data_IF_954556122878
#
_entry.id   IF_954556122878
#
_cell.length_a   1.000
_cell.length_b   1.000
_cell.length_c   1.000
_cell.angle_alpha   90.00
_cell.angle_beta   90.00
_cell.angle_gamma   90.00
#
_symmetry.space_group_name_H-M   'P 1'
#
loop_
_entity.id
_entity.type
_entity.pdbx_description
1 polymer ?
#
# COMPACT_ATOMS: atom_id res chain seq x y z
N UNK A 1 26.35 2.23 -2.67
CA UNK A 1 26.10 1.06 -2.57
C UNK A 1 24.71 0.78 -2.52
N UNK A 2 23.89 0.28 -3.23
CA UNK A 2 22.00 0.36 -3.38
C UNK A 2 21.81 -1.20 -2.23
N UNK A 3 20.66 -0.37 -1.68
CA UNK A 3 19.83 -0.92 -0.67
C UNK A 3 19.27 -2.42 -1.81
N UNK A 4 19.84 -3.95 -1.36
CA UNK A 4 19.63 -4.86 -1.75
C UNK A 4 17.92 -5.05 -1.37
N UNK A 5 16.62 -5.25 -2.28
CA UNK A 5 15.53 -5.73 -2.02
C UNK A 5 15.27 -7.01 -2.73
N UNK A 6 14.09 -7.51 -1.85
CA UNK A 6 13.53 -9.24 -2.40
C UNK A 6 11.72 -8.61 -2.47
N UNK A 7 11.42 -9.68 -3.39
CA UNK A 7 9.24 -9.28 -3.28
C UNK A 7 9.22 -10.35 -3.12
N UNK A 8 7.88 -10.68 -2.19
CA UNK A 8 7.40 -12.00 -2.05
C UNK A 8 5.90 -11.20 -2.39
N UNK A 9 5.52 -12.45 -3.24
CA UNK A 9 4.77 -12.42 -3.78
C UNK A 9 4.21 -10.84 -4.58
N UNK A 10 3.95 -11.55 -5.97
CA UNK A 10 3.96 -10.74 -7.07
C UNK A 10 2.71 -10.23 -7.94
N UNK A 11 1.38 -10.49 -6.92
CA UNK A 11 0.30 -9.97 -7.42
C UNK A 11 0.52 -8.38 -7.70
N UNK A 12 -0.37 -7.14 -8.10
CA UNK A 12 -0.89 -6.26 -8.09
C UNK A 12 0.22 -4.87 -7.55
N UNK A 13 0.09 -5.32 -6.17
CA UNK A 13 1.11 -4.61 -5.01
C UNK A 13 2.28 -4.75 -5.63
N UNK A 14 3.16 -6.03 -5.69
CA UNK A 14 4.38 -6.42 -5.81
C UNK A 14 4.50 -5.76 -7.49
N UNK A 15 3.98 -6.08 -8.62
CA UNK A 15 4.37 -5.81 -9.57
C UNK A 15 4.24 -4.29 -9.68
N UNK A 16 3.58 -3.52 -9.11
CA UNK A 16 3.39 -2.03 -8.97
C UNK A 16 4.66 -1.40 -7.58
N UNK A 17 5.64 -2.27 -7.38
CA UNK A 17 6.26 -1.63 -6.63
C UNK A 17 7.41 -1.99 -7.42
N UNK A 18 7.81 -2.95 -8.21
CA UNK A 18 8.83 -3.00 -9.75
C UNK A 18 8.71 -1.71 -10.61
N UNK A 19 7.29 -1.01 -10.57
CA UNK A 19 7.34 -0.47 -11.63
C UNK A 19 7.53 0.76 -11.70
N UNK A 20 7.05 1.04 -10.08
CA UNK A 20 7.56 2.42 -9.18
C UNK A 20 8.76 2.54 -9.43
N UNK A 21 9.69 1.26 -8.65
CA UNK A 21 11.08 1.60 -8.90
C UNK A 21 11.89 2.05 -10.10
N UNK A 22 11.58 1.98 -10.95
CA UNK A 22 12.56 2.20 -12.40
C UNK A 22 11.54 3.25 -12.76
N UNK A 23 10.10 4.29 -13.20
CA UNK A 23 9.69 5.04 -13.10
C UNK A 23 10.13 6.19 -12.19
N UNK A 24 10.21 5.70 -11.13
CA UNK A 24 10.55 7.29 -9.92
C UNK A 24 11.94 7.43 -10.00
N UNK A 25 12.59 6.24 -10.94
CA UNK A 25 14.55 6.72 -10.57
C UNK A 25 15.27 6.27 -9.51
N UNK A 26 14.36 5.94 -8.52
CA UNK A 26 14.80 4.94 -7.06
C UNK A 26 15.43 4.04 -7.67
N UNK A 27 15.61 3.56 -8.81
CA UNK A 27 16.37 2.20 -9.20
C UNK A 27 18.07 2.62 -8.69
N UNK A 28 18.32 4.04 -8.71
CA UNK A 28 19.57 4.62 -8.15
C UNK A 28 20.00 4.49 -7.03
N UNK A 29 19.11 3.73 -5.76
CA UNK A 29 19.13 3.49 -4.64
C UNK A 29 19.02 2.11 -4.21
N UNK A 30 17.87 1.26 -5.13
CA UNK A 30 17.29 0.68 -4.86
C UNK A 30 17.66 -0.53 -6.12
N UNK A 31 18.02 -2.41 -5.11
CA UNK A 31 17.62 -3.10 -6.12
C UNK A 31 16.81 -4.32 -6.33
N UNK A 32 16.26 -4.65 -7.02
CA UNK A 32 15.18 -5.91 -6.71
C UNK A 32 16.24 -7.22 -7.31
N UNK A 33 16.58 -7.74 -6.11
CA UNK A 33 17.40 -8.99 -6.15
C UNK A 33 16.42 -10.44 -7.04
N UNK A 34 15.55 -10.31 -5.96
CA UNK A 34 14.70 -11.34 -6.53
C UNK A 34 13.26 -11.07 -6.13
N UNK A 35 12.13 -11.99 -6.83
CA UNK A 35 11.08 -11.88 -6.49
C UNK A 35 10.37 -13.64 -6.37
N UNK A 36 10.03 -13.86 -5.81
CA UNK A 36 8.72 -15.09 -4.97
C UNK A 36 7.42 -14.80 -5.31
N UNK A 37 7.20 -15.99 -6.37
CA UNK A 37 5.61 -16.03 -6.74
C UNK A 37 5.45 -17.29 -7.31
N UNK A 38 4.11 -17.69 -6.43
CA UNK A 38 3.90 -19.11 -6.66
C UNK A 38 2.86 -18.76 -8.83
N UNK A 39 3.21 -18.33 -9.42
CA UNK A 39 3.10 -18.49 -10.89
C UNK A 39 3.82 -19.02 -11.96
N UNK A 40 3.69 -18.95 -12.87
CA UNK A 40 4.48 -19.45 -14.08
C UNK A 40 5.27 -17.93 -14.33
N UNK A 41 6.60 -18.23 -14.75
CA UNK A 41 7.39 -17.26 -14.87
C UNK A 41 7.34 -16.34 -16.14
N UNK A 42 6.13 -16.78 -17.33
CA UNK A 42 6.29 -16.35 -18.35
C UNK A 42 4.93 -15.18 -18.08
N UNK A 43 3.75 -15.97 -17.15
CA UNK A 43 2.55 -14.91 -16.93
C UNK A 43 3.40 -13.53 -15.99
N UNK A 44 4.27 -14.25 -14.71
CA UNK A 44 4.75 -12.86 -14.29
C UNK A 44 5.29 -11.85 -15.09
N UNK A 45 5.94 -12.18 -16.30
CA UNK A 45 6.27 -11.32 -16.95
C UNK A 45 5.45 -10.43 -17.87
N UNK A 46 4.64 -11.32 -18.31
CA UNK A 46 3.53 -10.44 -18.98
C UNK A 46 2.62 -9.58 -18.26
N UNK A 47 2.17 -9.63 -16.54
CA UNK A 47 1.11 -9.54 -15.87
C UNK A 47 2.57 -8.06 -15.53
N UNK A 48 3.65 -7.93 -15.52
CA UNK A 48 4.35 -7.01 -15.47
C UNK A 48 4.37 -6.03 -16.61
N UNK A 49 4.72 -6.39 -17.81
CA UNK A 49 3.99 -5.71 -19.64
C UNK A 49 2.81 -5.53 -19.66
N UNK A 50 1.95 -6.08 -19.04
CA UNK A 50 0.77 -5.54 -19.25
C UNK A 50 -0.39 -5.21 -18.00
N UNK A 51 -0.84 -3.98 -18.04
CA UNK A 51 -1.65 -3.68 -17.06
C UNK A 51 -2.72 -2.79 -17.57
N UNK A 52 -3.98 -3.26 -17.06
CA UNK A 52 -5.40 -2.42 -17.31
C UNK A 52 -5.11 -1.01 -16.69
N UNK A 53 -4.61 -0.77 -15.59
CA UNK A 53 -5.19 0.47 -14.81
C UNK A 53 -3.20 1.35 -15.07
N UNK A 54 -2.27 0.67 -15.40
CA UNK A 54 -1.16 1.15 -15.83
C UNK A 54 -0.22 1.14 -16.75
N UNK A 55 -1.80 0.84 -17.69
CA UNK A 55 -1.00 0.41 -19.29
C UNK A 55 0.12 -0.21 -19.35
N UNK A 56 0.47 -0.29 -20.48
CA UNK A 56 2.00 -1.36 -20.75
C UNK A 56 2.99 -0.68 -20.04
N UNK A 57 3.99 -1.22 -19.23
CA UNK A 57 5.36 -0.74 -18.96
C UNK A 57 6.45 -0.45 -19.79
N UNK A 58 7.17 0.76 -19.21
CA UNK A 58 8.11 0.97 -20.97
C UNK A 58 8.91 0.48 -20.75
N UNK A 59 9.63 0.09 -19.95
CA UNK A 59 10.99 -0.79 -19.98
C UNK A 59 10.44 -2.10 -20.73
N UNK A 60 12.00 -2.46 -21.57
CA UNK A 60 11.62 -3.90 -22.36
C UNK A 60 11.71 -4.85 -20.98
N UNK A 61 10.99 -6.14 -21.44
CA UNK A 61 10.39 -7.03 -20.29
C UNK A 61 10.35 -8.30 -21.15
N UNK A 62 11.91 -9.57 -20.24
CA UNK A 62 11.70 -10.55 -20.90
C UNK A 62 12.01 -11.92 -19.58
N UNK A 63 12.20 -12.48 -19.64
CA UNK A 63 12.00 -13.99 -19.17
C UNK A 63 12.91 -15.09 -20.17
N UNK A 64 13.67 -15.59 -19.31
CA UNK A 64 14.50 -16.32 -19.96
C UNK A 64 15.04 -17.23 -18.38
N UNK A 65 14.23 -18.57 -18.38
CA UNK A 65 14.51 -19.58 -17.27
C UNK A 65 14.10 -18.95 -15.75
N UNK A 66 14.93 -19.08 -14.99
CA UNK A 66 14.62 -18.30 -13.77
C UNK A 66 14.91 -17.29 -13.20
N UNK A 67 15.14 -16.54 -14.67
CA UNK A 67 15.49 -14.91 -14.34
C UNK A 67 14.43 -13.77 -14.79
N UNK A 68 13.82 -13.15 -14.42
CA UNK A 68 12.91 -12.02 -15.28
C UNK A 68 14.34 -10.51 -15.29
N UNK A 69 14.13 -10.13 -16.50
CA UNK A 69 14.67 -9.08 -17.27
C UNK A 69 13.77 -7.81 -17.07
N UNK A 70 14.32 -6.49 -16.51
CA UNK A 70 13.97 -5.51 -16.66
C UNK A 70 14.84 -4.64 -17.35
N UNK A 71 14.62 -4.32 -18.75
CA UNK A 71 16.11 -3.50 -20.21
C UNK A 71 17.25 -4.65 -19.34
N UNK A 72 18.20 -4.25 -18.82
CA UNK A 72 19.58 -4.62 -18.82
C UNK A 72 19.64 -5.62 -16.77
N UNK A 73 18.68 -5.24 -16.04
CA UNK A 73 18.30 -5.59 -14.73
C UNK A 73 18.40 -7.21 -14.62
N UNK A 74 19.19 -8.06 -14.73
CA UNK A 74 18.61 -9.29 -13.83
C UNK A 74 17.56 -9.81 -12.29
N UNK A 75 17.11 -9.63 -12.43
CA UNK A 75 16.35 -10.50 -11.25
C UNK A 75 15.93 -12.01 -11.06
N UNK A 76 16.14 -12.67 -9.67
CA UNK A 76 15.80 -13.71 -9.71
C UNK A 76 14.42 -14.53 -9.73
N UNK A 77 14.15 -14.87 -10.36
CA UNK A 77 12.42 -15.19 -10.09
C UNK A 77 12.44 -16.67 -8.91
N UNK A 78 11.94 -16.91 -8.13
CA UNK A 78 11.76 -18.26 -6.92
C UNK A 78 9.74 -18.48 -6.99
N UNK A 79 9.99 -19.83 -6.38
CA UNK A 79 8.48 -20.44 -6.52
C UNK A 79 8.65 -21.06 -5.49
N UNK A 80 8.61 -20.53 -4.22
CA UNK A 80 8.88 -21.44 -2.83
C UNK A 80 7.48 -21.31 -2.10
N UNK A 81 6.70 -22.31 -1.80
CA UNK A 81 5.68 -21.79 -0.82
C UNK A 81 5.91 -21.71 0.41
N UNK A 82 7.15 -21.63 1.13
CA UNK A 82 7.26 -21.54 2.39
C UNK A 82 7.95 -20.29 2.75
N UNK A 83 7.92 -19.54 3.73
CA UNK A 83 9.47 -18.61 4.19
C UNK A 83 10.41 -18.87 4.24
N UNK A 84 10.54 -20.09 5.48
CA UNK A 84 12.03 -20.91 5.80
C UNK A 84 12.88 -21.42 4.35
N UNK A 85 11.86 -21.46 2.99
CA UNK A 85 13.05 -22.07 2.05
C UNK A 85 13.24 -21.24 1.26
N UNK A 86 13.09 -19.69 1.51
CA UNK A 86 13.51 -18.92 0.49
C UNK A 86 15.32 -18.42 0.94
N UNK A 87 15.81 -18.16 -0.41
CA UNK A 87 17.07 -17.95 0.24
C UNK A 87 17.88 -16.52 0.24
N UNK A 88 17.25 -15.91 1.43
CA UNK A 88 17.48 -14.61 1.75
C UNK A 88 18.75 -14.32 2.18
N UNK A 89 19.30 -15.25 2.99
CA UNK A 89 20.81 -15.29 3.22
C UNK A 89 22.05 -15.18 1.92
N UNK A 90 21.70 -16.28 0.74
CA UNK A 90 22.30 -16.23 -0.51
C UNK A 90 22.23 -15.27 -1.04
N UNK A 91 21.30 -14.46 -1.42
CA UNK A 91 20.84 -13.80 -1.92
C UNK A 91 21.40 -11.98 -1.24
N UNK A 92 21.70 -12.30 0.28
CA UNK A 92 22.00 -10.79 0.94
C UNK A 92 21.05 -10.18 1.07
N UNK A 93 20.04 -10.51 0.95
CA UNK A 93 18.98 -9.24 1.30
C UNK A 93 18.28 -8.11 2.61
N UNK A 94 18.48 -6.82 2.20
CA UNK A 94 18.41 -6.18 3.24
C UNK A 94 17.22 -6.12 3.56
N UNK A 95 16.29 -5.54 2.55
CA UNK A 95 14.93 -5.41 3.35
C UNK A 95 13.96 -6.70 2.17
N UNK A 96 13.34 -7.38 3.02
CA UNK A 96 12.07 -8.65 2.19
C UNK A 96 10.78 -7.28 2.09
N UNK A 97 10.12 -7.19 0.86
CA UNK A 97 9.06 -6.10 0.92
C UNK A 97 7.44 -7.66 0.92
N UNK A 98 7.23 -7.64 1.61
CA UNK A 98 6.06 -9.11 1.45
C UNK A 98 5.14 -8.37 1.14
N UNK A 99 4.81 -8.76 -0.46
CA UNK A 99 3.31 -8.05 -1.05
C UNK A 99 2.09 -8.92 -1.36
N UNK A 100 2.10 -10.62 -0.52
CA UNK A 100 1.52 -11.70 -0.93
C UNK A 100 0.23 -10.92 -0.03
N UNK A 101 -0.04 -10.74 0.58
CA UNK A 101 -1.54 -10.07 1.89
C UNK A 101 -1.83 -11.09 2.39
N UNK A 102 -1.21 -12.17 2.75
CA UNK A 102 -1.76 -13.58 3.26
C UNK A 102 -0.59 -13.65 4.43
N UNK A 103 0.45 -13.05 4.45
CA UNK A 103 1.53 -13.24 5.57
C UNK A 103 1.55 -11.89 6.34
N UNK A 104 1.97 -11.69 7.53
CA UNK A 104 1.53 -10.51 8.29
C UNK A 104 1.46 -10.17 9.39
N UNK A 105 2.36 -11.50 10.48
CA UNK A 105 2.10 -11.50 11.62
C UNK A 105 3.82 -11.08 11.97
N UNK A 106 4.00 -10.85 13.45
CA UNK A 106 5.31 -11.09 13.48
C UNK A 106 6.39 -12.45 13.47
N UNK A 107 5.53 -13.61 13.62
CA UNK A 107 5.59 -14.67 13.50
C UNK A 107 6.20 -14.92 11.56
N UNK A 108 5.64 -14.61 10.92
CA UNK A 108 5.92 -14.41 9.64
C UNK A 108 6.98 -13.18 9.46
N UNK A 109 6.98 -12.55 10.28
CA UNK A 109 8.21 -10.94 9.49
C UNK A 109 9.57 -12.11 10.10
N UNK A 110 9.69 -12.86 11.34
CA UNK A 110 10.70 -13.45 12.22
C UNK A 110 11.07 -14.91 11.13
N UNK A 111 10.12 -15.48 10.63
CA UNK A 111 10.39 -16.37 9.45
C UNK A 111 11.42 -15.51 8.71
N UNK A 112 11.16 -14.58 7.79
CA UNK A 112 11.59 -14.03 6.65
C UNK A 112 13.19 -13.79 7.51
N UNK A 113 13.62 -13.20 8.71
CA UNK A 113 14.39 -12.47 9.10
C UNK A 113 15.35 -14.44 9.54
N UNK A 114 14.73 -15.43 9.89
CA UNK A 114 15.41 -16.25 9.75
C UNK A 114 16.29 -17.13 8.63
N UNK A 115 15.46 -16.85 7.20
CA UNK A 115 15.63 -17.08 5.87
C UNK A 115 17.15 -15.89 5.51
N UNK A 116 16.91 -15.37 6.36
CA UNK A 116 18.12 -14.40 5.98
C UNK A 116 18.11 -12.82 5.63
N UNK A 117 16.97 -12.21 5.32
CA UNK A 117 16.39 -11.57 5.48
C UNK A 117 17.60 -10.16 6.71
N UNK A 118 17.33 -9.05 6.75
CA UNK A 118 17.41 -7.94 7.49
C UNK A 118 16.67 -7.58 8.35
N UNK A 119 15.65 -7.24 7.39
CA UNK A 119 14.37 -6.56 7.64
C UNK A 119 13.29 -6.65 7.06
N UNK A 120 12.27 -6.79 7.40
CA UNK A 120 10.42 -7.22 6.58
C UNK A 120 9.90 -5.73 6.53
N UNK A 121 9.26 -5.84 5.40
CA UNK A 121 8.41 -4.24 5.05
C UNK A 121 7.00 -4.82 4.70
N UNK A 122 5.48 -5.27 5.49
CA UNK A 122 4.38 -5.67 4.99
C UNK A 122 3.88 -4.86 4.02
N UNK A 123 3.07 -4.76 3.18
CA UNK A 123 2.26 -4.27 2.18
C UNK A 123 1.15 -3.72 2.65
N UNK A 124 0.45 -4.42 4.10
CA UNK A 124 -0.74 -3.95 4.51
C UNK A 124 -0.47 -3.85 6.21
N UNK A 125 -1.62 -3.88 6.82
CA UNK A 125 -1.31 -2.69 7.88
C UNK A 125 -0.89 -4.29 9.15
N UNK A 126 -0.74 -5.84 8.74
CA UNK A 126 -0.13 -6.87 9.30
C UNK A 126 -1.07 -6.92 10.80
N UNK A 127 -0.35 -7.60 11.73
CA UNK A 127 -0.76 -7.63 12.95
C UNK A 127 -0.58 -6.31 13.68
N UNK A 128 -1.33 -6.08 15.31
CA UNK A 128 -1.20 -5.27 15.90
C UNK A 128 0.65 -5.49 16.86
N UNK A 129 1.02 -6.32 16.70
CA UNK A 129 2.63 -6.84 17.29
C UNK A 129 4.02 -6.47 16.27
N UNK A 130 3.69 -5.58 15.47
CA UNK A 130 4.78 -5.08 14.88
C UNK A 130 5.75 -4.37 15.48
N UNK A 131 6.95 -3.92 14.99
CA UNK A 131 7.77 -3.39 15.58
C UNK A 131 7.38 -1.87 15.42
N UNK A 132 7.00 -1.67 14.44
CA UNK A 132 6.39 0.09 13.83
C UNK A 132 5.26 -0.54 12.61
N UNK A 133 4.45 0.87 12.55
CA UNK A 133 3.70 1.08 11.84
C UNK A 133 3.98 2.72 11.00
N UNK A 134 4.18 2.49 9.49
CA UNK A 134 5.00 3.68 9.26
C UNK A 134 4.03 3.78 8.15
N UNK A 135 3.87 5.67 8.01
CA UNK A 135 3.06 6.51 6.99
C UNK A 135 4.01 7.54 6.79
N UNK A 136 4.52 6.77 5.20
CA UNK A 136 5.69 7.94 5.65
C UNK A 136 5.02 9.37 4.58
N UNK A 137 6.26 10.54 5.33
CA UNK A 137 5.98 11.89 5.14
C UNK A 137 4.98 12.26 6.66
N UNK A 138 4.84 10.64 8.10
CA UNK A 138 3.94 11.47 9.29
C UNK A 138 4.76 10.83 10.44
N UNK A 139 5.14 9.53 10.23
CA UNK A 139 6.11 9.39 11.68
C UNK A 139 7.38 8.27 11.02
N UNK A 140 7.83 8.55 10.00
CA UNK A 140 9.34 7.54 9.54
C UNK A 140 10.51 7.80 10.29
N UNK A 141 10.25 9.30 10.85
CA UNK A 141 11.15 9.90 11.69
C UNK A 141 11.62 8.69 13.09
N UNK A 142 10.36 8.30 13.41
CA UNK A 142 10.40 7.46 14.62
C UNK A 142 10.88 5.73 14.70
N UNK A 143 11.41 5.46 13.05
CA UNK A 143 12.29 4.44 12.82
C UNK A 143 13.31 4.42 13.63
N UNK A 144 13.69 3.08 14.11
CA UNK A 144 15.01 2.98 14.85
C UNK A 144 15.50 1.28 14.40
N UNK A 145 16.75 1.72 14.43
CA UNK A 145 17.42 0.68 14.10
C UNK A 145 17.01 -1.26 14.51
N UNK A 146 16.74 -0.99 15.80
CA UNK A 146 16.02 -2.30 16.36
C UNK A 146 14.51 -2.61 15.39
N UNK A 147 14.03 -2.01 14.94
CA UNK A 147 12.89 -2.17 14.18
C UNK A 147 12.96 -2.75 12.47
N UNK A 148 12.76 -4.04 12.62
CA UNK A 148 13.44 -5.14 11.77
C UNK A 148 12.01 -5.44 11.19
N UNK A 149 11.14 -5.59 11.50
CA UNK A 149 9.26 -6.12 11.06
C UNK A 149 8.53 -4.49 10.76
N UNK A 150 8.15 -4.31 9.79
CA UNK A 150 7.64 -3.09 10.02
C UNK A 150 6.70 -3.25 8.83
N UNK A 151 5.15 -2.71 9.18
CA UNK A 151 4.06 -2.53 8.26
C UNK A 151 4.22 -1.47 7.72
N UNK A 152 3.77 -0.91 6.37
CA UNK A 152 3.31 0.09 5.29
C UNK A 152 2.16 0.78 6.02
N UNK A 153 1.48 0.44 6.92
CA UNK A 153 0.20 0.63 6.65
C UNK A 153 -0.86 -0.07 5.55
N UNK A 154 -1.58 0.88 5.07
CA UNK A 154 -2.23 0.54 3.87
C UNK A 154 -2.57 2.07 3.02
N UNK A 155 -3.08 1.51 1.91
CA UNK A 155 -2.99 2.42 0.97
C UNK A 155 -4.31 3.76 1.31
N UNK A 156 -5.65 3.08 1.66
CA UNK A 156 -6.23 3.91 2.27
C UNK A 156 -6.03 4.77 3.60
N UNK A 157 -5.23 4.00 4.49
CA UNK A 157 -4.51 4.84 5.84
C UNK A 157 -3.16 5.65 5.25
N UNK A 158 -2.38 5.23 4.34
CA UNK A 158 -1.74 6.22 3.63
C UNK A 158 -2.16 7.58 2.86
N UNK A 159 -3.32 7.40 2.63
CA UNK A 159 -4.43 8.60 1.60
C UNK A 159 -4.68 9.52 2.86
N UNK A 160 -5.47 8.90 3.98
CA UNK A 160 -6.08 10.05 5.06
C UNK A 160 -5.13 9.91 5.94
N UNK A 161 -4.01 9.28 6.59
CA UNK A 161 -3.65 9.85 7.94
C UNK A 161 -2.80 11.10 7.98
N UNK A 162 -2.02 11.32 6.81
CA UNK A 162 -2.14 12.97 6.92
C UNK A 162 -2.29 14.09 6.64
N UNK A 163 -3.96 13.95 6.00
CA UNK A 163 -4.73 15.42 6.36
C UNK A 163 -5.33 15.22 7.23
N UNK A 164 -5.53 14.08 8.51
CA UNK A 164 -5.95 14.20 9.52
C UNK A 164 -4.65 14.79 10.53
N UNK A 165 -3.86 14.79 10.41
CA UNK A 165 -2.63 15.20 10.71
C UNK A 165 -2.79 16.68 10.71
N UNK A 166 -2.52 16.91 9.83
CA UNK A 166 -2.66 18.85 9.26
C UNK A 166 -4.00 19.39 9.78
N UNK A 167 -5.52 18.57 9.91
CA UNK A 167 -6.23 19.43 10.80
C UNK A 167 -6.09 19.39 12.07
N UNK A 168 -5.41 17.89 12.83
CA UNK A 168 -5.59 17.82 14.48
C UNK A 168 -4.50 19.37 14.73
N UNK A 169 -3.91 19.27 14.09
CA UNK A 169 -2.54 20.26 14.20
C UNK A 169 -2.86 21.68 14.22
N UNK A 170 -3.50 21.53 12.93
CA UNK A 170 -4.21 23.03 13.18
C UNK A 170 -5.70 23.60 14.26
N UNK A 171 -6.14 22.82 14.09
CA UNK A 171 -7.67 22.91 14.62
C UNK A 171 -8.00 22.23 15.72
N UNK A 172 -7.42 21.18 15.67
CA UNK A 172 -7.75 20.05 17.15
C UNK A 172 -9.07 19.11 16.91
N UNK A 173 -8.32 17.95 16.35
CA UNK A 173 -10.41 17.02 16.32
C UNK A 173 -10.83 16.81 17.43
N UNK A 174 -11.92 16.67 17.41
CA UNK A 174 -12.52 16.11 18.78
C UNK A 174 -12.97 14.75 18.01
N UNK A 175 -13.42 14.63 17.28
CA UNK A 175 -14.34 13.01 16.82
C UNK A 175 -14.43 12.95 15.35
N UNK A 176 -14.45 12.08 14.66
CA UNK A 176 -14.41 11.90 13.28
C UNK A 176 -15.48 10.95 12.70
N UNK A 177 -15.62 10.71 11.58
CA UNK A 177 -16.30 9.62 10.57
C UNK A 177 -15.94 9.81 9.21
N UNK A 178 -15.38 8.07 8.56
CA UNK A 178 -14.79 8.01 7.48
C UNK A 178 -15.59 7.36 6.72
N UNK A 179 -15.86 7.90 5.31
CA UNK A 179 -16.30 6.94 4.28
C UNK A 179 -15.93 6.71 3.27
N UNK A 180 -14.85 5.29 3.12
CA UNK A 180 -14.26 4.78 2.09
C UNK A 180 -14.85 4.78 0.41
N UNK A 181 -14.72 5.10 -0.49
CA UNK A 181 -15.33 4.67 -1.49
C UNK A 181 -14.30 4.17 -2.53
N UNK A 182 -14.23 2.92 -2.73
CA UNK A 182 -13.45 2.23 -3.01
C UNK A 182 -13.80 1.72 -4.14
N UNK A 183 -12.37 1.84 -5.44
CA UNK A 183 -12.97 1.38 -6.94
C UNK A 183 -12.81 -0.22 -6.40
N UNK A 184 -13.03 -0.96 -7.38
CA UNK A 184 -13.14 -2.50 -7.69
C UNK A 184 -12.43 -3.16 -7.20
N UNK A 185 -12.42 -4.05 -6.71
CA UNK A 185 -10.95 -4.48 -5.94
C UNK A 185 -10.91 -6.30 -6.36
N UNK A 186 -9.66 -6.85 -6.79
CA UNK A 186 -9.10 -8.05 -7.12
C UNK A 186 -10.47 -9.35 -6.24
N UNK A 187 -10.35 -8.69 -5.30
CA UNK A 187 -11.38 -10.23 -4.71
C UNK A 187 -12.82 -10.11 -4.96
N UNK A 188 -13.28 -9.42 -5.45
CA UNK A 188 -14.55 -9.21 -5.78
C UNK A 188 -15.21 -9.68 -7.01
N UNK A 189 -15.67 -10.76 -6.71
CA UNK A 189 -16.50 -11.94 -7.69
C UNK A 189 -16.95 -11.23 -8.80
N UNK A 190 -16.59 -11.24 -10.07
CA UNK A 190 -17.44 -11.19 -11.88
C UNK A 190 -18.65 -11.28 -11.65
N UNK A 191 -18.64 -12.55 -11.54
CA UNK A 191 -20.02 -13.14 -11.79
C UNK A 191 -20.98 -13.62 -10.35
N UNK A 192 -21.96 -13.96 -9.74
CA UNK A 192 -22.68 -14.53 -9.00
C UNK A 192 -21.68 -15.71 -8.26
N UNK A 193 -21.37 -15.96 -7.30
CA UNK A 193 -20.55 -17.42 -6.58
C UNK A 193 -20.63 -17.24 -5.09
N UNK A 194 -20.19 -18.32 -4.88
CA UNK A 194 -20.79 -18.77 -3.46
C UNK A 194 -19.42 -18.05 -2.40
N UNK A 195 -19.95 -17.18 -1.54
CA UNK A 195 -18.70 -16.77 -0.41
C UNK A 195 -19.87 -16.49 1.19
N UNK A 196 -18.94 -16.61 2.20
CA UNK A 196 -19.82 -16.33 3.68
C UNK A 196 -20.39 -15.00 4.05
N UNK A 197 -19.62 -14.38 3.04
CA UNK A 197 -20.24 -12.90 3.15
C UNK A 197 -21.31 -12.66 1.79
N UNK A 198 -22.55 -12.71 2.07
CA UNK A 198 -23.52 -12.51 0.94
C UNK A 198 -23.02 -11.41 0.09
N UNK A 199 -22.62 -10.11 0.40
CA UNK A 199 -22.58 -8.89 -0.27
C UNK A 199 -21.48 -9.29 -1.68
N UNK A 200 -20.51 -10.07 -1.56
CA UNK A 200 -19.62 -10.67 -2.27
C UNK A 200 -19.97 -11.64 -3.06
N UNK A 201 -21.10 -12.21 -3.20
CA UNK A 201 -21.63 -13.08 -4.11
C UNK A 201 -22.65 -12.35 -5.17
N UNK A 202 -22.60 -10.99 -5.56
CA UNK A 202 -23.15 -10.25 -6.20
C UNK A 202 -22.44 -9.40 -7.67
N UNK A 203 -22.35 -9.73 -8.42
CA UNK A 203 -21.88 -8.81 -9.54
C UNK A 203 -21.26 -7.24 -9.53
N UNK A 204 -19.95 -7.32 -9.01
CA UNK A 204 -19.44 -5.79 -8.87
C UNK A 204 -19.58 -5.09 -9.49
N UNK A 205 -20.01 -4.96 -10.69
CA UNK A 205 -19.67 -4.38 -12.44
C UNK A 205 -21.41 -3.48 -11.75
N UNK A 206 -22.15 -3.64 -10.73
CA UNK A 206 -23.87 -3.31 -10.96
C UNK A 206 -24.15 -2.60 -9.65
N UNK A 207 -23.17 -2.13 -8.69
CA UNK A 207 -24.09 -2.10 -7.07
C UNK A 207 -22.99 -1.64 -6.19
N UNK A 208 -23.43 -0.51 -5.65
CA UNK A 208 -22.55 0.07 -4.26
C UNK A 208 -22.78 -0.98 -3.41
N UNK A 209 -21.39 -1.84 -2.84
CA UNK A 209 -21.44 -2.63 -2.34
C UNK A 209 -20.63 -2.09 -0.93
N UNK A 210 -21.36 -2.76 0.08
CA UNK A 210 -20.65 -2.30 1.48
C UNK A 210 -19.95 -2.97 1.89
N UNK A 211 -18.68 -2.33 2.25
CA UNK A 211 -17.90 -3.79 2.94
C UNK A 211 -17.17 -3.08 3.83
N UNK A 212 -16.96 -4.21 4.93
CA UNK A 212 -16.25 -4.56 5.83
C UNK A 212 -14.82 -3.10 5.76
N UNK A 213 -14.29 -2.52 6.89
CA UNK A 213 -12.88 -1.94 6.75
C UNK A 213 -12.64 -2.17 8.22
N UNK A 214 -11.19 -1.76 8.26
CA UNK A 214 -10.02 -1.49 9.25
C UNK A 214 -9.91 0.08 9.58
N UNK A 215 -10.19 0.60 8.53
CA UNK A 215 -9.54 2.21 8.78
C UNK A 215 -9.74 2.84 10.10
N UNK A 216 -10.53 2.70 10.64
CA UNK A 216 -11.10 3.30 12.01
C UNK A 216 -9.73 2.59 13.10
N UNK A 217 -9.61 1.84 12.85
CA UNK A 217 -8.52 0.76 13.79
C UNK A 217 -7.04 1.10 13.56
N UNK A 218 -7.09 1.41 11.71
CA UNK A 218 -5.83 2.12 11.96
C UNK A 218 -5.17 3.50 11.79
N UNK A 219 -6.67 4.29 11.99
CA UNK A 219 -6.27 6.05 12.30
C UNK A 219 -6.12 5.60 14.10
N UNK A 220 -6.91 4.79 14.96
CA UNK A 220 -6.13 4.80 15.84
C UNK A 220 -4.94 3.92 16.45
N UNK A 221 -4.83 3.46 15.69
CA UNK A 221 -3.01 3.17 16.13
C UNK A 221 -1.88 3.98 15.50
N UNK A 222 -2.17 5.19 14.66
CA UNK A 222 -1.69 6.02 14.63
C UNK A 222 -0.93 7.05 15.10
N UNK A 223 -2.83 7.46 15.50
CA UNK A 223 -3.27 8.56 16.83
C UNK A 223 -4.21 8.09 18.12
N UNK A 224 -3.39 7.50 18.78
CA UNK A 224 -4.23 6.86 20.15
C UNK A 224 -5.10 7.67 21.05
N UNK A 225 -4.56 9.06 20.74
CA UNK A 225 -5.90 10.02 21.26
C UNK A 225 -7.23 9.99 20.42
N UNK A 226 -7.24 9.01 19.79
CA UNK A 226 -8.87 9.12 18.58
C UNK A 226 -9.54 7.64 19.02
N UNK A 227 -8.57 6.98 19.92
CA UNK A 227 -9.54 5.88 20.76
C UNK A 227 -11.30 6.21 20.84
N UNK A 228 -11.86 5.57 20.27
CA UNK A 228 -13.66 5.91 20.57
C UNK A 228 -14.04 7.16 20.17
N UNK A 229 -13.40 7.39 19.53
CA UNK A 229 -13.74 8.78 18.55
C UNK A 229 -13.69 9.16 17.15
N UNK A 230 -13.58 7.57 16.37
CA UNK A 230 -13.33 7.67 14.86
C UNK A 230 -14.11 6.33 14.92
N UNK A 231 -15.12 6.71 13.31
CA UNK A 231 -15.87 5.40 13.08
C UNK A 231 -15.57 5.56 11.27
N UNK A 232 -15.47 4.14 11.24
CA UNK A 232 -15.81 4.52 9.19
C UNK A 232 -16.28 3.24 8.83
N UNK A 233 -16.66 3.74 7.79
CA UNK A 233 -17.48 2.85 6.88
C UNK A 233 -16.93 2.76 5.43
N UNK A 234 -16.90 1.88 4.74
CA UNK A 234 -16.69 1.74 3.12
C UNK A 234 -17.29 0.51 2.59
N UNK A 235 -17.50 1.34 1.07
CA UNK A 235 -18.59 0.98 -0.41
C UNK A 235 -17.78 0.46 -1.25
N UNK A 236 -17.96 0.01 -2.23
CA UNK A 236 -16.78 -0.08 -3.45
C UNK A 236 -17.61 0.11 -5.12
N UNK A 237 -17.39 0.71 -5.55
CA UNK A 237 -18.20 1.01 -6.90
C UNK A 237 -17.23 0.33 -8.48
N UNK A 238 -18.32 0.67 -9.47
CA UNK A 238 -17.27 0.05 -10.44
C UNK A 238 -16.76 0.96 -11.68
N UNK A 239 -15.24 1.66 -10.36
CA UNK A 239 -14.30 2.16 -10.94
C UNK A 239 -12.88 1.21 -11.11
N UNK A 240 -11.79 1.83 -11.49
CA UNK A 240 -11.12 0.90 -12.26
C UNK A 240 -9.88 1.04 -10.95
N UNK A 241 -9.60 1.92 -10.49
CA UNK A 241 -7.90 1.68 -9.79
C UNK A 241 -8.16 3.13 -8.52
N UNK A 242 -8.87 4.04 -9.10
CA UNK A 242 -8.58 5.26 -8.05
C UNK A 242 -9.83 5.73 -6.76
N UNK A 243 -9.81 5.34 -5.84
CA UNK A 243 -10.57 5.67 -4.73
C UNK A 243 -10.25 6.91 -4.19
N UNK A 244 -11.60 7.26 -3.66
CA UNK A 244 -12.17 8.28 -2.81
C UNK A 244 -12.36 8.51 -1.25
N UNK A 245 -12.12 9.27 -0.54
CA UNK A 245 -12.69 9.25 0.92
C UNK A 245 -13.05 10.64 1.38
N UNK A 246 -14.05 10.58 1.80
CA UNK A 246 -14.95 11.27 2.59
C UNK A 246 -14.62 11.63 3.94
N UNK A 247 -14.33 12.43 5.03
CA UNK A 247 -13.70 12.86 6.10
C UNK A 247 -14.54 13.84 6.76
N UNK A 248 -15.30 13.54 7.22
CA UNK A 248 -16.22 14.30 8.01
C UNK A 248 -15.35 14.67 9.79
N UNK A 249 -15.02 15.80 10.10
CA UNK A 249 -14.29 16.16 11.50
C UNK A 249 -14.67 17.40 12.12
N UNK A 250 -15.34 17.23 13.88
CA UNK A 250 -15.31 18.14 14.49
C UNK A 250 -14.34 18.35 15.18
N UNK A 251 -14.11 19.94 14.99
CA UNK A 251 -12.77 20.54 15.60
C UNK A 251 -13.07 21.84 16.88
N UNK A 252 -11.81 21.89 17.60
CA UNK A 252 -12.28 22.56 18.38
C UNK A 252 -12.12 24.18 18.22
N UNK A 253 -11.40 24.85 17.02
CA UNK A 253 -11.23 25.80 16.61
C UNK A 253 -11.94 26.20 15.51
N UNK A 254 -13.24 27.40 15.77
CA UNK A 254 -13.25 27.67 14.81
C UNK A 254 -13.34 27.88 13.31
N UNK A 255 -13.41 27.78 12.20
CA UNK A 255 -12.77 27.71 10.75
C UNK A 255 -13.79 27.41 9.65
N UNK A 256 -13.29 28.11 8.22
CA UNK A 256 -13.94 28.53 7.38
C UNK A 256 -13.67 27.19 6.03
N UNK A 257 -14.32 26.99 4.70
CA UNK A 257 -13.76 26.11 4.59
C UNK A 257 -12.60 26.78 3.29
N UNK A 258 -12.60 27.78 3.16
CA UNK A 258 -11.50 28.63 2.35
C UNK A 258 -10.07 28.66 3.40
N UNK A 259 -10.09 28.48 4.84
CA UNK A 259 -9.18 28.44 5.10
C UNK A 259 -8.49 27.28 5.52
N UNK A 260 -9.31 26.01 5.66
CA UNK A 260 -9.42 24.35 5.69
C UNK A 260 -8.24 24.36 4.14
N UNK A 261 -8.57 24.71 3.34
CA UNK A 261 -8.31 24.97 1.94
C UNK A 261 -6.77 25.08 1.44
N UNK A 262 -6.50 26.73 2.49
CA UNK A 262 -5.01 27.05 2.12
C UNK A 262 -4.49 26.21 3.38
N UNK A 263 -4.81 26.03 4.02
CA UNK A 263 -3.91 25.22 5.23
C UNK A 263 -3.45 23.92 3.94
N UNK A 264 -4.20 22.96 3.75
CA UNK A 264 -3.79 21.72 2.80
C UNK A 264 -3.17 22.16 1.80
N UNK A 265 -3.33 23.27 0.42
CA UNK A 265 -2.65 23.42 -0.76
C UNK A 265 -1.29 24.45 0.08
N UNK A 266 -0.31 24.91 1.27
CA UNK A 266 0.38 25.16 2.08
C UNK A 266 1.44 23.84 2.03
N UNK A 267 0.15 23.21 2.87
CA UNK A 267 0.91 21.18 3.17
C UNK A 267 1.36 21.11 1.78
N UNK A 268 0.75 20.48 1.08
CA UNK A 268 1.10 20.04 -0.27
C UNK A 268 2.46 20.93 -0.94
N UNK A 269 2.56 21.82 -1.12
CA UNK A 269 3.72 22.92 -1.52
C UNK A 269 4.71 23.19 -0.68
N UNK A 270 4.54 22.67 0.99
CA UNK A 270 5.98 22.75 1.73
C UNK A 270 5.98 20.85 2.36
N UNK A 271 5.84 21.20 3.54
CA UNK A 271 5.96 19.34 4.82
C UNK A 271 5.94 18.42 3.83
N UNK A 272 4.59 18.55 3.14
CA UNK A 272 4.10 17.62 2.56
C UNK A 272 3.89 16.82 1.14
N UNK A 273 5.05 17.73 0.21
CA UNK A 273 5.34 17.99 -0.97
C UNK A 273 5.48 16.36 -0.93
N UNK A 274 5.01 15.61 -2.71
CA UNK A 274 5.32 14.62 -2.66
C UNK A 274 4.52 13.68 -2.19
N UNK A 275 4.02 14.15 -0.99
CA UNK A 275 2.99 13.01 0.03
C UNK A 275 1.40 13.13 -0.28
N UNK A 276 1.16 14.79 -0.20
CA UNK A 276 0.04 15.34 -0.35
C UNK A 276 0.15 16.30 -1.59
N UNK A 277 -0.91 16.16 -2.22
CA UNK A 277 -1.04 16.93 -3.51
C UNK A 277 -2.81 17.66 -3.56
N UNK A 278 -2.82 19.18 -4.13
CA UNK A 278 -4.15 19.77 -4.05
C UNK A 278 -4.18 20.16 -5.29
N UNK A 279 -5.64 20.10 -5.32
CA UNK A 279 -6.33 20.64 -6.71
C UNK A 279 -7.90 21.61 -6.42
N UNK A 280 -7.71 22.61 -7.26
CA UNK A 280 -9.28 23.20 -7.23
C UNK A 280 -9.92 22.89 -8.71
N UNK A 281 -8.97 22.12 -9.60
CA UNK A 281 -9.66 22.20 -11.05
C UNK A 281 -10.67 20.99 -11.04
N UNK A 282 -11.73 21.48 -11.88
CA UNK A 282 -12.81 20.28 -12.07
C UNK A 282 -12.04 19.15 -12.72
N UNK A 283 -11.87 18.31 -12.23
CA UNK A 283 -11.21 16.90 -12.69
C UNK A 283 -11.95 15.68 -11.97
N UNK A 284 -12.08 14.63 -12.81
CA UNK A 284 -12.56 13.38 -12.69
C UNK A 284 -11.72 12.10 -11.60
N UNK A 285 -12.33 11.45 -11.53
CA UNK A 285 -11.13 10.54 -10.37
C UNK A 285 -10.31 9.50 -11.28
N UNK A 286 -10.48 9.75 -12.62
CA UNK A 286 -10.11 8.85 -14.08
C UNK A 286 -8.31 9.73 -13.97
N UNK A 287 -8.53 10.91 -13.27
CA UNK A 287 -6.83 11.88 -13.62
C UNK A 287 -6.41 12.05 -12.67
N UNK A 288 -6.17 10.91 -11.71
CA UNK A 288 -5.27 10.55 -10.40
C UNK A 288 -4.87 9.22 -10.85
#
# INVERSE_FOLDING_TARGET
MTIRIAINGFGRIGRNVVRALYESGRRAEITVVAINELADAAGIAHLLKYDTSHGRFAWDVRQEREQLFVGDDAIRLLHEPTIAALPWRELAVDVVLDCTGVYGSREHGEAHLQAGAKKVLFSHPGGNDLDATVVYGVNQDELRAGHRIVSNASCTTNCIIPIIKLLDDAYGIESGTVTTIHSAMHDQQVIDAYHPDLRRTRAASQSIIPVDTKLAAGITRIFPQFNDRFEAIAVRVPTINVTAIDLSVTVKKPVKACEVNQLLQKAAQGAFHGIVDYTELPVGLDRF
#
